data_IF_549360865842
#
_entry.id   IF_549360865842
#
_cell.length_a   1.000
_cell.length_b   1.000
_cell.length_c   1.000
_cell.angle_alpha   90.00
_cell.angle_beta   90.00
_cell.angle_gamma   90.00
#
_symmetry.space_group_name_H-M   'P 1'
#
loop_
_entity.id
_entity.type
_entity.pdbx_description
1 polymer ?
#
# COMPACT_ATOMS: atom_id res chain seq x y z
N UNK A 1 2.09 26.89 -11.46
CA UNK A 1 0.63 26.55 -10.00
C UNK A 1 0.95 25.25 -9.59
N UNK A 2 0.87 25.45 -8.22
CA UNK A 2 1.22 24.10 -7.70
C UNK A 2 0.06 23.42 -7.04
N UNK A 3 -0.10 22.07 -7.08
CA UNK A 3 -0.97 21.18 -6.33
C UNK A 3 -0.46 20.03 -5.64
N UNK A 4 -0.85 19.99 -4.41
CA UNK A 4 -0.24 19.14 -3.40
C UNK A 4 -1.20 17.70 -3.36
N UNK A 5 -0.38 16.60 -3.40
CA UNK A 5 -0.68 15.33 -2.87
C UNK A 5 -0.22 14.20 -1.41
N UNK A 6 -1.58 14.09 -0.71
CA UNK A 6 -0.54 13.33 0.26
C UNK A 6 -1.44 11.94 0.23
N UNK A 7 -0.33 10.78 0.81
CA UNK A 7 -0.73 9.58 0.40
C UNK A 7 -0.61 9.11 1.96
N UNK A 8 -1.50 9.15 2.86
CA UNK A 8 -1.16 8.44 4.51
C UNK A 8 -2.26 7.49 4.59
N UNK A 9 -1.00 6.40 4.99
CA UNK A 9 -1.09 4.84 5.46
C UNK A 9 -0.73 5.11 6.98
N UNK A 10 -1.11 3.92 7.39
CA UNK A 10 -0.93 3.98 9.01
C UNK A 10 0.66 4.07 9.31
N UNK A 11 1.73 4.10 8.57
CA UNK A 11 3.10 4.17 9.13
C UNK A 11 3.54 5.10 8.65
N UNK A 12 3.50 5.92 7.28
CA UNK A 12 3.89 6.64 6.84
C UNK A 12 3.35 7.34 5.90
N UNK A 13 3.28 8.87 5.92
CA UNK A 13 2.56 10.07 5.32
C UNK A 13 3.62 10.68 4.06
N UNK A 14 3.22 10.34 2.55
CA UNK A 14 3.92 10.97 1.63
C UNK A 14 2.81 12.22 1.03
N UNK A 15 4.39 13.18 1.06
CA UNK A 15 3.96 14.51 0.83
C UNK A 15 4.62 14.72 -0.50
N UNK A 16 3.83 15.03 -2.08
CA UNK A 16 4.06 15.30 -2.97
C UNK A 16 3.92 17.12 -3.89
N UNK A 17 4.79 17.84 -3.75
CA UNK A 17 4.57 19.14 -4.67
C UNK A 17 4.70 18.84 -5.97
N UNK A 18 3.69 19.30 -6.44
CA UNK A 18 3.81 19.19 -8.35
C UNK A 18 3.49 20.16 -9.14
N UNK A 19 3.50 20.77 -10.12
CA UNK A 19 3.20 21.40 -11.18
C UNK A 19 1.79 20.50 -11.89
N UNK A 20 0.89 21.09 -13.22
CA UNK A 20 -0.14 20.27 -13.78
C UNK A 20 0.99 19.54 -14.59
N UNK A 21 1.79 19.61 -15.07
CA UNK A 21 2.45 18.87 -15.91
C UNK A 21 3.47 18.02 -15.01
N UNK A 22 3.68 17.54 -14.23
CA UNK A 22 4.42 16.78 -13.20
C UNK A 22 6.12 17.10 -12.55
N UNK A 23 5.77 18.43 -12.94
CA UNK A 23 7.20 18.87 -12.19
C UNK A 23 7.35 18.87 -11.13
N UNK A 24 8.29 17.88 -10.80
CA UNK A 24 8.62 17.89 -8.59
C UNK A 24 9.18 19.18 -8.09
N UNK A 25 8.22 19.79 -7.12
CA UNK A 25 8.82 20.73 -6.44
C UNK A 25 9.48 20.39 -4.99
N UNK A 26 8.64 19.97 -4.25
CA UNK A 26 8.98 19.21 -3.25
C UNK A 26 8.39 17.96 -3.05
N UNK A 27 9.18 16.94 -1.65
CA UNK A 27 8.23 15.89 -1.06
C UNK A 27 8.88 16.25 0.40
N UNK A 28 8.10 15.43 1.22
CA UNK A 28 8.30 14.94 2.52
C UNK A 28 7.32 13.86 2.86
N UNK A 29 8.44 13.51 3.84
CA UNK A 29 8.14 12.32 4.75
C UNK A 29 7.62 11.87 5.85
N UNK A 30 6.83 12.01 6.60
CA UNK A 30 6.05 12.37 7.94
C UNK A 30 5.78 10.56 8.56
N UNK A 31 5.95 10.86 9.74
CA UNK A 31 4.71 9.17 10.36
C UNK A 31 3.44 9.69 9.48
N UNK A 32 2.93 8.02 10.02
CA UNK A 32 1.51 7.66 9.24
C UNK A 32 0.64 8.31 10.37
N UNK A 33 -0.31 8.48 9.16
CA UNK A 33 -2.02 8.79 10.13
C UNK A 33 -2.86 8.26 9.88
N UNK A 34 -3.34 7.29 10.85
CA UNK A 34 -5.06 6.81 9.96
C UNK A 34 -6.11 7.32 11.01
N UNK A 35 -7.07 8.00 10.22
CA UNK A 35 -8.22 8.63 10.98
C UNK A 35 -8.82 7.86 11.78
N UNK A 36 -9.43 6.62 11.93
CA UNK A 36 -10.06 5.64 12.64
C UNK A 36 -9.16 5.60 14.13
N UNK A 37 -7.77 5.88 14.13
CA UNK A 37 -6.85 6.07 15.74
C UNK A 37 -6.54 7.44 16.39
N UNK A 38 -6.15 8.52 15.08
CA UNK A 38 -5.87 9.46 15.41
C UNK A 38 -6.62 10.35 15.41
N UNK A 39 -7.49 10.75 14.61
CA UNK A 39 -9.31 11.23 14.59
C UNK A 39 -8.61 12.74 14.11
N UNK A 40 -9.67 13.72 14.27
CA UNK A 40 -9.31 15.48 13.79
C UNK A 40 -8.22 16.10 13.99
N UNK A 41 -7.83 15.92 15.15
CA UNK A 41 -6.41 16.54 15.67
C UNK A 41 -5.63 15.90 15.27
N UNK A 42 -5.34 14.68 15.17
CA UNK A 42 -3.99 13.75 14.45
C UNK A 42 -4.35 14.29 13.04
N UNK A 43 -5.04 14.17 11.97
CA UNK A 43 -5.02 14.57 10.91
C UNK A 43 -4.55 15.77 10.45
N UNK A 44 -5.32 16.53 11.17
CA UNK A 44 -4.63 18.35 11.27
C UNK A 44 -3.54 18.29 11.84
N UNK A 45 -2.82 17.89 12.48
CA UNK A 45 -1.43 18.05 13.04
C UNK A 45 -0.34 17.47 11.52
N UNK A 46 -0.90 15.86 11.23
CA UNK A 46 -0.08 15.36 9.99
C UNK A 46 0.13 16.47 8.77
N UNK A 47 -0.99 17.22 8.51
CA UNK A 47 -1.20 18.08 7.44
C UNK A 47 -0.51 18.88 7.48
N UNK A 48 -0.76 19.62 8.72
CA UNK A 48 -0.07 21.19 8.69
C UNK A 48 1.53 20.78 9.23
N UNK A 49 2.44 19.82 9.58
CA UNK A 49 3.56 19.58 9.71
C UNK A 49 4.40 19.20 8.28
N UNK A 50 3.52 18.44 7.38
CA UNK A 50 3.68 17.93 6.35
C UNK A 50 3.79 19.31 5.14
N UNK A 51 2.88 19.90 5.49
CA UNK A 51 2.75 21.18 4.63
C UNK A 51 3.72 22.24 4.40
N UNK A 52 3.79 22.57 6.18
CA UNK A 52 5.52 23.22 6.70
C UNK A 52 6.72 23.36 6.05
N UNK A 53 6.52 21.73 6.12
CA UNK A 53 7.94 21.40 5.21
C UNK A 53 7.97 21.21 3.61
N UNK A 54 6.80 21.33 3.17
CA UNK A 54 6.81 21.28 1.82
C UNK A 54 7.05 22.99 1.21
N UNK A 55 6.21 23.69 2.05
CA UNK A 55 6.21 25.36 1.91
C UNK A 55 7.83 25.59 1.87
N UNK A 56 8.34 25.34 2.76
CA UNK A 56 9.63 25.59 3.19
C UNK A 56 10.83 25.04 1.99
N UNK A 57 10.84 24.06 1.77
CA UNK A 57 11.68 23.22 0.71
C UNK A 57 11.28 23.88 -0.85
N UNK A 58 9.77 24.28 -0.97
CA UNK A 58 9.72 24.86 -2.43
C UNK A 58 9.89 26.35 -2.50
N UNK A 59 10.27 27.06 -1.06
CA UNK A 59 9.93 28.32 -1.19
C UNK A 59 9.18 29.09 -1.37
N UNK A 60 7.37 28.51 -1.06
CA UNK A 60 6.44 29.40 -1.78
C UNK A 60 5.40 29.72 -0.60
N UNK A 61 4.80 30.54 -0.75
CA UNK A 61 3.21 30.07 0.16
C UNK A 61 1.98 29.15 -0.21
N UNK A 62 1.42 29.42 0.96
CA UNK A 62 0.09 28.43 1.10
C UNK A 62 -0.93 29.11 -0.16
N UNK A 63 -1.07 29.84 -0.44
CA UNK A 63 -1.69 30.75 -1.35
C UNK A 63 -1.31 30.27 -2.65
N UNK A 64 -0.31 29.82 -3.04
CA UNK A 64 0.47 29.07 -4.25
C UNK A 64 -0.07 28.07 -5.06
N UNK A 65 -0.51 27.34 -3.95
CA UNK A 65 -1.38 25.84 -3.88
C UNK A 65 -2.54 25.92 -4.48
N UNK A 66 -3.15 25.34 -5.49
CA UNK A 66 -4.48 25.67 -6.33
C UNK A 66 -5.48 24.42 -5.71
N UNK A 67 -4.67 23.04 -5.42
CA UNK A 67 -5.42 22.06 -5.15
C UNK A 67 -4.84 21.10 -3.90
N UNK A 68 -5.14 20.46 -2.99
CA UNK A 68 -4.70 19.33 -2.21
C UNK A 68 -5.75 18.21 -2.25
N UNK A 69 -4.63 17.23 -2.89
CA UNK A 69 -5.49 16.06 -2.75
C UNK A 69 -4.96 15.26 -1.67
N UNK A 70 -6.09 14.38 -0.41
CA UNK A 70 -5.40 13.66 0.61
C UNK A 70 -6.18 12.20 0.54
N UNK A 71 -5.28 11.21 0.56
CA UNK A 71 -5.76 9.60 0.61
C UNK A 71 -5.51 9.33 2.10
N UNK A 72 -6.21 9.10 2.98
CA UNK A 72 -5.65 8.73 4.57
C UNK A 72 -6.37 7.59 4.44
N UNK A 73 -6.13 6.61 5.18
CA UNK A 73 -6.41 5.38 5.52
C UNK A 73 -7.58 5.67 6.71
N UNK A 74 -8.64 4.84 6.59
CA UNK A 74 -9.86 4.93 7.39
C UNK A 74 -10.80 6.19 7.15
N UNK A 75 -10.83 6.94 6.05
CA UNK A 75 -11.66 7.77 5.19
C UNK A 75 -12.82 6.92 4.96
N UNK A 76 -14.13 7.55 5.70
CA UNK A 76 -15.14 6.86 5.25
C UNK A 76 -15.34 5.44 5.51
N UNK A 77 -14.68 5.22 6.58
CA UNK A 77 -14.89 3.33 7.07
C UNK A 77 -15.10 3.29 8.27
N UNK A 78 -15.38 4.50 9.24
CA UNK A 78 -15.99 4.36 10.55
C UNK A 78 -16.85 6.01 10.51
N UNK A 79 -17.57 5.83 11.78
CA UNK A 79 -18.48 6.83 11.92
C UNK A 79 -17.77 8.38 12.36
N UNK A 80 -17.83 8.86 11.62
CA UNK A 80 -17.69 10.25 11.47
C UNK A 80 -16.05 10.29 11.10
N UNK A 81 -15.68 9.59 10.49
CA UNK A 81 -14.18 9.72 10.09
C UNK A 81 -14.33 10.43 8.97
N UNK A 82 -15.20 10.50 7.80
CA UNK A 82 -14.97 11.14 6.87
C UNK A 82 -15.26 12.73 6.77
N UNK A 83 -16.21 13.54 8.25
CA UNK A 83 -16.54 14.57 8.48
C UNK A 83 -15.16 15.36 9.20
N UNK A 84 -14.68 14.18 10.11
CA UNK A 84 -13.37 14.80 10.95
C UNK A 84 -11.85 14.91 9.84
N UNK A 85 -11.90 14.38 8.97
CA UNK A 85 -10.93 14.29 7.67
C UNK A 85 -11.23 15.60 7.05
N UNK A 86 -12.42 16.24 6.51
CA UNK A 86 -13.02 16.69 6.02
C UNK A 86 -12.61 18.66 6.74
N UNK A 87 -12.84 18.27 7.90
CA UNK A 87 -12.57 19.37 8.85
C UNK A 87 -11.24 19.80 9.49
N UNK A 88 -10.38 18.92 9.51
CA UNK A 88 -8.96 18.71 9.34
C UNK A 88 -8.10 19.58 8.50
N UNK A 89 -8.75 18.83 7.23
CA UNK A 89 -8.04 19.36 6.23
C UNK A 89 -8.61 21.02 6.16
N UNK A 90 -10.31 21.62 6.42
CA UNK A 90 -10.25 22.89 5.89
C UNK A 90 -9.89 23.68 7.25
N UNK A 91 -9.30 23.35 8.45
CA UNK A 91 -8.77 24.19 9.26
C UNK A 91 -6.99 24.35 9.33
N UNK A 92 -6.45 22.97 8.88
CA UNK A 92 -4.86 22.90 8.26
C UNK A 92 -4.50 23.79 7.20
N UNK A 93 -5.30 24.09 5.86
CA UNK A 93 -5.13 24.10 4.17
C UNK A 93 -6.23 25.24 3.82
N UNK A 94 -6.57 25.80 2.47
CA UNK A 94 -7.47 26.70 2.12
C UNK A 94 -9.20 25.99 1.80
N UNK A 95 -10.09 26.13 2.91
CA UNK A 95 -11.47 25.79 2.14
C UNK A 95 -11.51 25.90 0.59
N UNK A 96 -12.29 24.70 0.42
CA UNK A 96 -13.03 24.68 -0.86
C UNK A 96 -11.98 24.33 -2.15
N UNK A 97 -10.50 23.97 -1.33
CA UNK A 97 -9.09 23.78 -2.33
C UNK A 97 -8.77 22.57 -1.64
N UNK A 98 -9.25 22.20 -1.23
CA UNK A 98 -8.63 20.19 -1.35
C UNK A 98 -10.01 19.13 -1.39
N UNK A 99 -9.39 17.86 -2.05
CA UNK A 99 -10.22 16.56 -1.96
C UNK A 99 -9.82 15.97 -0.93
N UNK A 100 -10.53 14.90 -0.14
CA UNK A 100 -10.42 13.58 0.67
C UNK A 100 -10.67 12.41 -0.18
N UNK A 101 -9.88 11.37 -0.06
CA UNK A 101 -10.66 9.92 -0.09
C UNK A 101 -9.81 9.01 0.82
N UNK A 102 -10.11 7.78 0.45
CA UNK A 102 -9.16 6.36 1.01
C UNK A 102 -8.15 6.29 0.43
N UNK A 103 -7.00 6.01 0.90
CA UNK A 103 -5.37 5.79 0.48
C UNK A 103 -5.63 4.86 -0.76
N UNK A 104 -6.51 3.75 -1.00
CA UNK A 104 -7.21 2.83 -1.97
C UNK A 104 -7.50 3.39 -2.91
N UNK A 105 -8.39 4.71 -3.17
CA UNK A 105 -8.35 5.38 -4.15
C UNK A 105 -7.20 6.44 -4.86
N UNK A 106 -6.57 6.37 -3.68
CA UNK A 106 -5.48 7.57 -4.90
C UNK A 106 -4.32 6.42 -5.16
N UNK A 107 -3.84 5.07 -4.61
CA UNK A 107 -3.18 4.16 -4.98
C UNK A 107 -3.83 3.36 -6.62
N UNK A 108 -5.11 3.43 -6.77
CA UNK A 108 -6.19 2.88 -7.93
C UNK A 108 -5.89 4.46 -9.19
N UNK A 109 -5.93 5.75 -9.04
CA UNK A 109 -5.52 7.01 -9.70
C UNK A 109 -4.25 6.94 -9.94
N UNK A 110 -3.54 6.88 -9.11
CA UNK A 110 -1.60 6.69 -9.50
C UNK A 110 -1.13 5.72 -10.33
N UNK A 111 -1.85 4.19 -9.97
CA UNK A 111 -1.64 2.91 -11.27
C UNK A 111 -2.59 2.95 -12.20
N UNK A 112 -3.88 3.08 -12.29
CA UNK A 112 -4.32 2.87 -13.60
C UNK A 112 -5.02 4.56 -14.69
N UNK A 113 -4.26 5.66 -13.93
CA UNK A 113 -4.70 7.29 -14.20
C UNK A 113 -6.52 6.98 -13.98
N UNK A 114 -7.15 6.44 -13.55
CA UNK A 114 -8.50 6.39 -13.46
C UNK A 114 -9.02 5.55 -14.06
N UNK A 115 -8.17 4.61 -15.07
CA UNK A 115 -8.99 3.38 -15.84
C UNK A 115 -9.55 2.58 -15.03
N UNK A 116 -10.87 2.25 -15.14
CA UNK A 116 -11.78 1.43 -14.65
C UNK A 116 -10.82 -0.41 -14.47
N UNK A 117 -10.80 -0.55 -13.46
CA UNK A 117 -9.92 -1.65 -12.93
C UNK A 117 -9.71 -1.97 -11.87
N UNK A 118 -9.02 -2.82 -11.17
CA UNK A 118 -8.55 -3.07 -9.82
C UNK A 118 -7.08 -2.96 -9.46
N UNK A 119 -6.91 -2.33 -8.39
CA UNK A 119 -5.17 -2.25 -7.32
C UNK A 119 -5.32 -3.08 -6.74
N UNK A 120 -4.41 -3.79 -6.51
CA UNK A 120 -4.17 -4.46 -5.51
C UNK A 120 -2.94 -3.70 -4.40
N UNK A 121 -3.06 -3.59 -2.92
CA UNK A 121 -2.13 -3.14 -2.14
C UNK A 121 -1.94 -4.01 -1.25
N UNK A 122 -0.15 -4.31 -1.14
CA UNK A 122 0.34 -5.31 -0.42
C UNK A 122 1.70 -5.03 -0.10
N UNK A 123 1.74 -4.73 1.62
CA UNK A 123 2.42 -4.10 2.61
C UNK A 123 2.24 -4.63 3.61
N UNK A 124 2.17 -4.08 4.97
CA UNK A 124 2.18 -5.02 6.11
C UNK A 124 1.24 -5.23 6.65
N UNK A 125 -0.09 -5.24 6.08
CA UNK A 125 -1.54 -5.78 5.41
C UNK A 125 -1.83 -5.81 4.19
N UNK A 126 -3.02 -6.05 3.54
CA UNK A 126 -3.15 -5.99 1.77
C UNK A 126 -4.66 -5.81 1.90
N UNK A 127 -4.99 -5.02 0.96
CA UNK A 127 -6.29 -4.97 0.54
C UNK A 127 -6.29 -4.81 -1.45
N UNK A 128 -7.42 -5.48 -1.69
CA UNK A 128 -7.73 -4.78 -3.15
C UNK A 128 -9.06 -4.14 -3.82
N UNK A 129 -8.75 -3.27 -4.18
CA UNK A 129 -9.92 -2.14 -4.19
C UNK A 129 -9.94 -2.77 -5.67
N UNK A 130 -11.88 -1.83 -6.27
CA UNK A 130 -11.49 -1.77 -7.35
C UNK A 130 -12.43 -0.69 -8.21
N UNK A 131 -12.77 0.08 -9.36
CA UNK A 131 -13.37 1.01 -9.45
C UNK A 131 -14.02 0.65 -10.56
N UNK A 132 -14.94 1.57 -11.31
CA UNK A 132 -15.75 1.28 -12.31
C UNK A 132 -15.85 2.70 -13.20
N UNK A 133 -15.91 2.96 -14.56
CA UNK A 133 -15.85 3.85 -14.88
C UNK A 133 -17.34 4.60 -14.57
N UNK A 134 -18.24 4.09 -14.12
CA UNK A 134 -19.65 4.76 -13.79
C UNK A 134 -19.64 4.70 -11.94
N UNK A 135 -18.50 4.80 -11.70
CA UNK A 135 -18.40 5.61 -9.77
C UNK A 135 -18.82 4.19 -8.71
N UNK A 136 -18.84 3.09 -9.58
CA UNK A 136 -19.11 2.14 -8.01
C UNK A 136 -17.75 1.26 -7.90
N UNK A 137 -17.51 1.12 -6.33
CA UNK A 137 -16.51 0.65 -5.68
C UNK A 137 -16.72 -0.80 -4.87
N UNK A 138 -15.64 -1.40 -4.68
CA UNK A 138 -15.86 -2.30 -3.90
C UNK A 138 -14.17 -2.78 -3.76
N UNK A 139 -14.46 -3.52 -2.38
CA UNK A 139 -13.04 -3.90 -1.94
C UNK A 139 -13.47 -5.89 -1.39
N UNK A 140 -11.88 -6.25 -0.94
CA UNK A 140 -11.63 -6.98 -0.52
C UNK A 140 -10.36 -7.17 -0.07
N UNK A 141 -10.58 -7.90 1.00
CA UNK A 141 -9.61 -7.52 2.10
C UNK A 141 -9.55 -6.46 3.25
N UNK A 142 -8.36 -6.24 3.86
CA UNK A 142 -8.22 -4.57 4.24
C UNK A 142 -8.79 -4.46 6.02
N UNK A 143 -9.11 -6.17 6.34
CA UNK A 143 -9.34 -6.19 7.72
C UNK A 143 -8.28 -6.01 9.33
N UNK A 144 -7.47 -5.71 8.79
CA UNK A 144 -5.99 -5.51 9.65
C UNK A 144 -5.53 -6.88 9.81
N UNK A 145 -4.57 -6.51 11.14
CA UNK A 145 -3.56 -7.89 11.22
C UNK A 145 -4.33 -9.25 11.39
N UNK A 146 -3.61 -10.14 10.63
CA UNK A 146 -3.88 -11.55 11.30
C UNK A 146 -5.11 -12.33 9.90
N UNK A 147 -5.71 -10.78 9.68
CA UNK A 147 -6.81 -11.50 8.31
C UNK A 147 -6.26 -10.73 6.92
N UNK A 148 -5.60 -10.39 6.59
CA UNK A 148 -4.94 -9.85 5.30
C UNK A 148 -3.91 -10.69 4.60
N UNK A 149 -4.53 -11.65 3.93
CA UNK A 149 -4.15 -12.50 3.20
C UNK A 149 -3.23 -12.34 2.51
N UNK A 150 -2.14 -12.58 2.38
CA UNK A 150 -0.89 -12.20 0.88
C UNK A 150 0.06 -10.82 1.73
N UNK A 151 -0.48 -10.65 2.36
CA UNK A 151 0.37 -9.86 3.24
C UNK A 151 1.86 -9.81 3.87
N UNK A 152 2.81 -9.01 3.61
CA UNK A 152 4.14 -9.08 4.08
C UNK A 152 4.11 -9.59 6.02
N UNK A 153 3.01 -9.22 6.56
CA UNK A 153 2.53 -10.13 7.80
C UNK A 153 2.39 -11.11 7.88
N UNK A 154 1.47 -11.81 6.54
CA UNK A 154 0.98 -13.32 6.34
C UNK A 154 1.68 -14.12 5.73
N UNK A 155 2.69 -13.29 5.46
CA UNK A 155 3.98 -13.80 4.31
C UNK A 155 4.76 -14.64 5.57
N UNK A 156 5.07 -13.56 6.81
CA UNK A 156 6.07 -13.61 8.04
C UNK A 156 5.92 -14.72 8.85
N UNK A 157 4.02 -14.64 9.22
CA UNK A 157 3.64 -16.06 9.62
C UNK A 157 4.05 -17.07 8.96
N UNK A 158 3.46 -17.36 7.70
CA UNK A 158 4.09 -18.73 6.86
C UNK A 158 5.86 -18.78 7.18
N UNK A 159 6.70 -17.83 7.26
CA UNK A 159 8.15 -17.88 7.27
C UNK A 159 8.14 -19.06 8.87
N UNK A 160 7.40 -17.86 9.58
CA UNK A 160 7.72 -18.80 11.22
C UNK A 160 7.46 -20.21 11.23
N UNK A 161 5.83 -20.34 10.66
CA UNK A 161 5.66 -21.78 10.44
C UNK A 161 6.30 -22.94 9.89
N UNK A 162 7.32 -22.23 8.69
CA UNK A 162 7.68 -23.14 7.70
C UNK A 162 8.91 -23.31 8.79
N UNK A 163 10.45 -22.55 9.26
CA UNK A 163 10.82 -22.50 10.13
C UNK A 163 10.41 -23.68 11.22
N UNK A 164 9.46 -23.18 11.96
CA UNK A 164 9.33 -24.50 13.04
C UNK A 164 9.06 -25.80 12.52
N UNK A 165 8.35 -26.59 11.33
CA UNK A 165 8.50 -27.52 10.96
C UNK A 165 9.67 -28.08 10.70
N UNK A 166 10.55 -27.34 9.83
CA UNK A 166 12.01 -27.50 9.42
C UNK A 166 12.30 -27.83 10.71
N UNK A 167 12.02 -26.82 11.57
CA UNK A 167 13.13 -27.40 13.07
C UNK A 167 13.16 -28.89 13.71
N UNK A 168 11.60 -28.91 13.94
CA UNK A 168 11.05 -30.22 14.85
C UNK A 168 11.23 -31.53 13.57
N UNK A 169 11.35 -31.38 12.56
CA UNK A 169 11.42 -32.50 11.78
C UNK A 169 10.48 -32.42 10.89
N UNK A 170 9.09 -32.26 10.80
CA UNK A 170 7.71 -32.09 9.86
C UNK A 170 8.05 -31.26 8.38
N UNK A 171 9.30 -30.94 8.27
CA UNK A 171 9.61 -30.70 7.20
C UNK A 171 11.54 -30.92 6.93
N UNK A 172 11.55 -30.90 5.34
CA UNK A 172 12.81 -31.23 5.45
C UNK A 172 13.44 -29.69 5.66
N UNK A 173 15.06 -29.79 5.70
CA UNK A 173 15.42 -28.38 6.13
C UNK A 173 16.30 -27.76 4.85
N UNK A 174 15.08 -26.46 5.05
CA UNK A 174 16.06 -25.87 3.25
C UNK A 174 16.82 -24.50 3.60
N UNK A 175 17.08 -23.54 2.65
CA UNK A 175 18.18 -22.90 2.99
C UNK A 175 17.24 -21.64 3.68
N UNK A 176 15.82 -21.52 4.15
CA UNK A 176 14.69 -20.36 4.72
C UNK A 176 15.56 -21.13 6.26
N UNK A 177 15.76 -22.14 6.64
CA UNK A 177 16.30 -22.86 8.10
C UNK A 177 17.13 -22.11 8.39
N UNK A 178 18.12 -22.04 7.49
CA UNK A 178 19.37 -21.36 8.10
C UNK A 178 19.73 -20.29 8.35
N UNK A 179 19.35 -19.44 7.32
CA UNK A 179 18.70 -18.04 6.98
C UNK A 179 17.85 -17.11 8.77
N UNK A 180 16.76 -18.46 8.93
CA UNK A 180 16.05 -17.60 10.13
C UNK A 180 17.26 -18.10 11.20
N UNK A 181 18.01 -18.85 11.59
CA UNK A 181 19.00 -19.54 12.09
C UNK A 181 20.01 -18.06 12.49
N UNK A 182 20.46 -17.58 11.21
CA UNK A 182 21.40 -16.95 11.22
C UNK A 182 20.55 -15.27 12.08
N UNK A 183 19.86 -14.71 10.73
CA UNK A 183 19.00 -13.70 11.72
C UNK A 183 18.52 -13.67 13.23
N UNK A 184 18.04 -14.84 13.98
CA UNK A 184 17.67 -14.36 15.30
C UNK A 184 18.79 -14.73 15.72
N UNK A 185 19.85 -14.86 15.65
CA UNK A 185 21.48 -15.49 16.60
C UNK A 185 21.42 -16.84 16.99
N UNK A 186 20.72 -18.15 16.36
CA UNK A 186 20.25 -19.19 17.36
C UNK A 186 21.18 -20.00 16.87
N UNK A 187 22.12 -20.13 17.93
CA UNK A 187 23.50 -20.45 18.16
C UNK A 187 22.91 -22.25 18.69
N UNK A 188 22.37 -22.61 19.63
CA UNK A 188 21.93 -23.98 20.18
C UNK A 188 20.70 -24.47 19.98
N UNK A 189 19.88 -24.84 20.45
CA UNK A 189 19.04 -26.36 20.24
C UNK A 189 17.69 -25.24 19.61
N UNK A 190 16.61 -25.32 18.69
CA UNK A 190 15.84 -24.25 17.82
C UNK A 190 14.69 -24.45 19.12
N UNK A 191 14.31 -25.22 20.21
CA UNK A 191 13.17 -25.41 20.94
C UNK A 191 13.39 -24.35 21.88
N UNK A 192 14.72 -24.07 22.45
CA UNK A 192 14.84 -23.18 23.47
C UNK A 192 14.57 -21.23 23.04
N UNK A 193 14.72 -20.99 21.10
CA UNK A 193 14.70 -20.17 20.60
C UNK A 193 13.52 -19.92 20.14
N UNK A 194 12.30 -20.73 19.91
CA UNK A 194 10.96 -20.52 19.82
C UNK A 194 10.19 -19.85 20.50
N UNK A 195 10.65 -19.92 21.97
CA UNK A 195 9.77 -19.60 23.13
C UNK A 195 10.43 -17.81 22.95
N UNK A 196 11.76 -17.82 22.53
CA UNK A 196 12.32 -16.33 22.74
C UNK A 196 11.74 -15.40 21.38
N UNK A 197 11.53 -16.22 20.50
CA UNK A 197 11.11 -15.51 18.99
C UNK A 197 9.74 -15.28 19.51
N UNK A 198 8.70 -15.91 20.02
CA UNK A 198 7.34 -15.21 20.50
C UNK A 198 7.28 -14.20 21.19
N UNK A 199 8.42 -14.28 22.00
CA UNK A 199 8.25 -12.50 22.79
C UNK A 199 9.49 -11.69 21.95
N UNK A 200 9.67 -11.54 21.32
CA UNK A 200 10.14 -10.90 20.37
C UNK A 200 9.20 -10.30 19.05
N UNK A 201 8.47 -11.30 18.80
CA UNK A 201 7.54 -10.91 17.37
C UNK A 201 6.21 -10.20 18.30
N UNK A 202 6.04 -11.36 19.39
CA UNK A 202 4.25 -10.85 19.79
C UNK A 202 4.57 -9.43 20.68
N UNK A 203 5.64 -10.13 21.65
CA UNK A 203 5.64 -8.57 23.00
C UNK A 203 6.61 -7.60 22.39
N UNK A 204 7.59 -7.70 21.20
CA UNK A 204 8.62 -6.78 20.98
C UNK A 204 8.17 -5.79 19.98
N UNK A 205 6.83 -5.56 19.62
CA UNK A 205 6.00 -4.96 18.65
C UNK A 205 6.69 -4.43 17.36
N UNK A 206 7.66 -5.29 17.12
CA UNK A 206 8.35 -5.15 15.21
C UNK A 206 7.33 -5.64 14.53
N UNK A 207 6.13 -6.44 14.78
CA UNK A 207 5.20 -7.89 13.55
C UNK A 207 6.19 -8.44 13.12
N UNK A 208 5.29 -9.57 11.91
CA UNK A 208 5.73 -10.42 11.39
C UNK A 208 6.20 -9.92 9.82
N UNK A 209 5.97 -8.67 9.73
CA UNK A 209 5.69 -8.00 7.70
C UNK A 209 7.31 -8.29 8.14
N UNK A 210 8.39 -7.87 8.57
CA UNK A 210 9.69 -7.68 8.18
C UNK A 210 10.04 -9.27 7.82
N UNK A 211 9.91 -10.43 8.15
CA UNK A 211 10.54 -11.58 7.68
C UNK A 211 10.20 -11.96 6.50
N UNK A 212 9.17 -11.38 5.47
CA UNK A 212 9.27 -11.42 4.01
C UNK A 212 10.50 -11.16 3.56
N UNK A 213 11.72 -10.15 3.89
CA UNK A 213 12.85 -9.74 3.40
C UNK A 213 13.45 -11.33 3.64
N UNK A 214 13.46 -11.94 4.85
CA UNK A 214 13.93 -13.10 5.23
C UNK A 214 14.06 -14.59 3.76
N UNK A 215 12.55 -14.06 3.54
CA UNK A 215 12.27 -15.33 2.60
C UNK A 215 12.70 -14.87 1.30
N UNK A 216 12.60 -13.68 1.34
CA UNK A 216 13.28 -13.13 -0.08
C UNK A 216 14.85 -13.54 -0.73
N UNK A 217 15.23 -13.33 0.38
CA UNK A 217 16.48 -14.11 0.71
C UNK A 217 16.67 -15.45 0.06
N UNK A 218 15.77 -16.50 0.96
CA UNK A 218 15.70 -17.58 0.65
C UNK A 218 14.73 -17.91 -0.85
N UNK A 219 14.60 -17.13 -1.48
CA UNK A 219 13.79 -17.37 -2.81
C UNK A 219 15.09 -17.02 -3.84
N UNK A 220 15.92 -16.28 -3.26
CA UNK A 220 17.32 -16.01 -4.70
C UNK A 220 18.23 -17.24 -4.07
N UNK A 221 18.04 -17.89 -3.26
CA UNK A 221 18.75 -19.42 -3.01
C UNK A 221 17.70 -20.50 -3.68
N UNK A 222 17.02 -20.35 -4.42
CA UNK A 222 16.23 -21.38 -5.01
C UNK A 222 15.15 -22.30 -3.76
N UNK A 223 14.97 -21.71 -2.83
CA UNK A 223 14.28 -22.48 -1.72
C UNK A 223 12.88 -22.51 -2.11
N UNK A 224 12.52 -24.18 -2.07
CA UNK A 224 11.23 -24.39 -2.35
C UNK A 224 9.99 -24.16 -1.60
N UNK A 225 10.76 -24.14 -0.09
CA UNK A 225 9.03 -23.52 0.47
C UNK A 225 9.63 -21.79 0.47
N UNK A 226 9.93 -21.24 -0.15
CA UNK A 226 9.72 -19.37 -0.37
C UNK A 226 9.34 -19.86 -1.59
N UNK A 227 9.65 -20.23 -3.01
CA UNK A 227 8.38 -20.18 -3.63
C UNK A 227 7.04 -20.65 -3.60
N UNK A 228 7.12 -21.49 -2.55
CA UNK A 228 5.26 -21.95 -2.14
C UNK A 228 4.55 -21.20 -1.48
N UNK A 229 5.43 -20.58 -0.12
CA UNK A 229 4.62 -19.52 0.33
C UNK A 229 4.74 -17.84 -1.10
N UNK A 230 5.21 -17.81 -1.49
CA UNK A 230 5.25 -16.66 -3.02
C UNK A 230 3.96 -16.99 -3.63
N UNK A 231 4.04 -18.16 -4.01
CA UNK A 231 2.72 -18.53 -4.59
C UNK A 231 1.50 -18.43 -3.89
N UNK A 232 1.27 -19.16 -2.53
CA UNK A 232 -0.01 -19.08 -2.09
C UNK A 232 -0.31 -17.65 -1.84
N UNK A 233 0.59 -16.83 -1.42
CA UNK A 233 0.83 -15.08 -1.24
C UNK A 233 0.00 -14.79 -2.23
N UNK A 234 0.11 -14.94 -3.69
CA UNK A 234 -0.20 -14.71 -5.23
C UNK A 234 -1.80 -14.96 -5.39
N UNK A 235 -1.55 -16.45 -4.83
CA UNK A 235 -3.24 -16.75 -4.87
C UNK A 235 -4.37 -16.30 -4.43
N UNK A 236 -3.84 -15.98 -3.08
CA UNK A 236 -4.67 -15.21 -1.95
C UNK A 236 -5.50 -13.57 -2.67
N UNK A 237 -4.38 -12.56 -3.03
CA UNK A 237 -3.78 -11.68 -3.97
C UNK A 237 -5.03 -11.82 -4.99
N UNK A 238 -5.31 -12.66 -5.42
CA UNK A 238 -5.67 -12.82 -7.11
C UNK A 238 -7.18 -13.46 -6.50
N UNK A 239 -7.09 -14.02 -5.26
CA UNK A 239 -8.53 -13.87 -5.22
C UNK A 239 -9.42 -13.06 -4.50
N UNK A 240 -8.72 -12.08 -3.88
CA UNK A 240 -9.22 -10.92 -3.65
C UNK A 240 -10.03 -9.97 -4.61
N UNK A 241 -9.00 -9.90 -6.34
CA UNK A 241 -9.23 -9.42 -7.54
C UNK A 241 -10.40 -10.17 -8.04
N UNK A 242 -10.95 -11.37 -7.66
CA UNK A 242 -12.23 -12.21 -8.23
C UNK A 242 -13.49 -11.74 -7.69
N UNK A 243 -12.99 -11.69 -6.40
CA UNK A 243 -14.36 -11.20 -5.25
C UNK A 243 -14.58 -9.68 -5.47
N UNK A 244 -13.55 -8.62 -6.08
CA UNK A 244 -13.80 -7.51 -6.52
C UNK A 244 -14.59 -7.26 -8.14
N UNK A 245 -14.05 -8.65 -8.84
CA UNK A 245 -14.58 -8.30 -10.42
C UNK A 245 -15.77 -9.28 -9.96
N UNK A 246 -16.91 -9.79 -8.99
CA UNK A 246 -17.95 -10.23 -8.89
C UNK A 246 -18.66 -9.21 -8.12
N UNK A 247 -18.21 -8.63 -7.56
CA UNK A 247 -19.12 -7.46 -6.81
C UNK A 247 -19.07 -6.00 -7.50
N UNK A 248 -18.58 -5.70 -8.55
CA UNK A 248 -18.51 -4.74 -9.51
C UNK A 248 -19.29 -5.14 -10.72
N UNK A 249 -19.89 -6.64 -11.01
CA UNK A 249 -20.15 -7.08 -12.54
C UNK A 249 -18.82 -6.95 -13.66
N UNK A 250 -17.88 -7.42 -13.03
CA UNK A 250 -17.04 -7.30 -13.93
C UNK A 250 -16.05 -8.93 -13.83
N UNK A 251 -16.99 -10.14 -13.86
CA UNK A 251 -16.37 -11.38 -13.61
C UNK A 251 -16.14 -11.91 -15.27
N UNK A 252 -16.72 -11.14 -16.22
CA UNK A 252 -17.09 -11.62 -17.13
C UNK A 252 -15.89 -10.64 -18.47
N UNK A 253 -15.42 -9.60 -17.96
CA UNK A 253 -14.61 -8.72 -18.89
C UNK A 253 -13.26 -9.09 -18.30
N UNK A 254 -12.74 -8.42 -19.52
CA UNK A 254 -11.23 -8.17 -19.79
C UNK A 254 -11.08 -6.88 -19.13
N UNK A 255 -10.18 -6.90 -17.65
CA UNK A 255 -9.76 -5.25 -17.23
C UNK A 255 -8.41 -5.21 -16.67
N UNK A 256 -8.03 -4.38 -16.13
CA UNK A 256 -6.57 -3.89 -16.02
C UNK A 256 -6.65 -4.67 -14.34
N UNK A 257 -5.05 -5.43 -13.61
CA UNK A 257 -5.13 -5.31 -12.21
C UNK A 257 -4.10 -4.23 -12.18
N UNK A 258 -3.69 -3.35 -11.36
CA UNK A 258 -2.76 -3.27 -10.96
C UNK A 258 -1.74 -3.21 -9.35
N UNK A 259 -1.10 -2.49 -9.19
CA UNK A 259 -0.81 -2.98 -7.54
C UNK A 259 -0.06 -1.72 -7.13
N UNK A 260 0.61 -1.67 -5.80
CA UNK A 260 1.09 -1.21 -4.51
C UNK A 260 1.77 -1.59 -3.31
N UNK A 261 2.57 -0.96 -2.67
CA UNK A 261 2.63 -1.36 -1.41
C UNK A 261 4.35 -2.17 -1.90
N UNK A 262 4.89 -2.29 -0.24
CA UNK A 262 5.92 -2.65 -0.03
C UNK A 262 6.85 -4.33 -0.98
N UNK A 263 5.32 -4.99 -0.68
CA UNK A 263 5.66 -6.70 -0.60
C UNK A 263 6.03 -6.33 -3.09
N UNK A 264 5.48 -6.01 -3.16
CA UNK A 264 5.80 -5.55 -4.73
C UNK A 264 7.04 -5.36 -5.28
N UNK A 265 7.98 -4.86 -4.48
CA UNK A 265 9.37 -4.37 -4.61
C UNK A 265 10.35 -5.30 -4.69
N UNK A 266 9.02 -7.02 -4.05
CA UNK A 266 10.50 -8.02 -3.85
C UNK A 266 10.38 -8.38 -5.62
N UNK A 267 9.65 -8.21 -6.57
CA UNK A 267 10.28 -8.42 -8.20
C UNK A 267 9.14 -9.68 -8.30
N UNK A 268 9.76 -10.39 -9.18
CA UNK A 268 9.53 -11.52 -9.76
C UNK A 268 8.94 -12.55 -9.34
N UNK A 269 9.31 -12.92 -7.93
CA UNK A 269 8.84 -14.02 -6.58
C UNK A 269 7.36 -14.15 -6.50
N UNK A 270 7.08 -12.43 -6.44
CA UNK A 270 5.64 -12.45 -6.36
C UNK A 270 4.88 -11.93 -7.77
N UNK A 271 5.15 -10.90 -8.49
CA UNK A 271 4.78 -10.42 -9.59
C UNK A 271 4.81 -11.64 -10.66
N UNK A 272 5.53 -12.77 -10.88
CA UNK A 272 5.70 -13.64 -12.32
C UNK A 272 4.24 -14.75 -11.87
N UNK A 273 4.25 -15.49 -10.16
CA UNK A 273 2.87 -16.11 -9.97
C UNK A 273 1.75 -15.24 -10.01
N UNK A 274 1.61 -13.91 -9.72
CA UNK A 274 0.51 -13.00 -9.57
C UNK A 274 0.18 -13.04 -11.33
N UNK A 275 0.78 -12.40 -11.81
CA UNK A 275 0.84 -12.72 -13.52
C UNK A 275 -0.27 -13.45 -13.87
N UNK A 276 0.81 -15.16 -13.99
CA UNK A 276 0.19 -15.98 -14.15
C UNK A 276 -1.19 -16.93 -13.63
N UNK A 277 -1.90 -16.15 -12.73
CA UNK A 277 -2.75 -16.25 -12.12
C UNK A 277 -3.71 -15.72 -12.69
N UNK A 278 -3.59 -14.15 -12.50
CA UNK A 278 -4.83 -13.36 -13.23
C UNK A 278 -5.06 -13.31 -14.61
N UNK A 279 -3.76 -13.85 -15.17
CA UNK A 279 -4.10 -14.44 -16.93
C UNK A 279 -5.01 -15.26 -17.63
N UNK A 280 -4.77 -16.33 -16.14
CA UNK A 280 -5.71 -17.16 -16.42
C UNK A 280 -7.37 -17.20 -16.80
N UNK A 281 -7.77 -15.77 -15.45
CA UNK A 281 -8.67 -15.38 -15.43
C UNK A 281 -8.83 -14.51 -16.28
N UNK A 282 -8.27 -13.83 -17.52
CA UNK A 282 -8.40 -13.11 -18.46
C UNK A 282 -8.60 -11.61 -17.75
N UNK A 283 -7.65 -11.24 -16.67
CA UNK A 283 -7.03 -10.04 -16.00
C UNK A 283 -5.64 -9.72 -16.65
N UNK A 284 -5.81 -8.55 -16.73
CA UNK A 284 -4.00 -7.98 -16.90
C UNK A 284 -3.33 -7.22 -15.96
N UNK A 285 -2.71 -8.18 -15.30
CA UNK A 285 -1.66 -7.55 -14.79
C UNK A 285 -0.39 -5.85 -15.35
N UNK A 286 -0.80 -4.96 -15.21
CA UNK A 286 -0.12 -3.83 -15.38
C UNK A 286 0.90 -3.30 -14.08
N UNK A 287 1.92 -2.82 -14.67
CA UNK A 287 2.71 -2.40 -13.77
C UNK A 287 2.32 -0.54 -13.89
N UNK A 288 2.12 0.08 -12.25
CA UNK A 288 1.71 0.92 -12.09
C UNK A 288 2.06 2.29 -12.96
N UNK A 289 1.27 3.21 -13.08
CA UNK A 289 1.83 4.36 -13.52
C UNK A 289 2.62 5.09 -12.75
N UNK A 290 2.07 5.55 -12.15
CA UNK A 290 2.83 6.41 -10.94
C UNK A 290 2.18 5.25 -9.29
N UNK A 291 2.80 6.03 -8.34
CA UNK A 291 2.79 5.60 -6.95
C UNK A 291 1.54 6.45 -6.14
N UNK A 292 0.95 5.99 -5.29
CA UNK A 292 -0.40 6.61 -4.46
C UNK A 292 -0.28 8.30 -4.32
N UNK A 293 0.95 8.96 -3.80
CA UNK A 293 1.22 10.43 -3.60
C UNK A 293 0.95 11.24 -5.10
N UNK A 294 1.32 10.34 -5.94
CA UNK A 294 1.14 10.69 -7.55
C UNK A 294 -0.38 10.47 -8.01
N UNK A 295 -0.70 9.84 -7.43
CA UNK A 295 -2.65 9.75 -7.26
C UNK A 295 -3.28 11.10 -6.88
N UNK A 296 -2.86 10.90 -5.64
CA UNK A 296 -3.56 12.01 -4.96
C UNK A 296 -3.27 13.52 -5.15
N UNK A 297 -2.04 13.75 -6.11
CA UNK A 297 -1.38 14.85 -6.76
C UNK A 297 -2.50 14.80 -8.43
N UNK A 298 -3.34 14.01 -9.04
CA UNK A 298 -3.69 13.45 -9.60
C UNK A 298 -5.12 14.02 -9.41
N UNK A 299 -5.48 13.46 -8.62
CA UNK A 299 -7.02 13.51 -7.85
C UNK A 299 -6.66 15.02 -7.08
N UNK A 300 -5.93 16.49 -7.02
CA UNK A 300 -6.30 17.43 -6.61
C UNK A 300 -6.40 18.10 -7.91
N UNK A 301 -5.61 17.96 -8.75
CA UNK A 301 -5.72 18.48 -10.54
C UNK A 301 -6.93 18.51 -10.82
N UNK A 302 -7.77 17.26 -10.94
CA UNK A 302 -9.12 17.27 -11.23
C UNK A 302 -9.93 17.73 -10.67
N UNK A 303 -9.82 17.79 -9.43
CA UNK A 303 -10.47 18.34 -8.05
C UNK A 303 -10.49 20.10 -8.41
N UNK A 304 -9.25 20.73 -9.20
CA UNK A 304 -9.12 22.22 -9.67
C UNK A 304 -10.02 22.33 -10.81
N UNK A 305 -9.53 21.02 -11.78
CA UNK A 305 -9.45 21.18 -13.20
C UNK A 305 -10.13 20.06 -13.59
N UNK A 306 -11.72 19.76 -13.67
CA UNK A 306 -12.47 18.34 -13.64
C UNK A 306 -12.11 18.00 -15.39
N UNK A 307 -11.95 18.99 -16.65
CA UNK A 307 -11.81 18.73 -17.71
C UNK A 307 -10.06 18.03 -17.87
N UNK A 308 -9.18 18.25 -17.08
CA UNK A 308 -7.62 17.72 -17.33
C UNK A 308 -7.61 16.31 -17.54
N UNK A 309 -7.08 15.95 -18.50
CA UNK A 309 -6.35 14.73 -18.81
C UNK A 309 -5.43 14.33 -18.22
N UNK A 310 -5.19 13.23 -17.82
CA UNK A 310 -4.15 12.63 -16.33
C UNK A 310 -3.26 12.43 -17.74
N UNK A 311 -3.50 11.82 -18.55
CA UNK A 311 -2.35 11.50 -19.47
C UNK A 311 -1.46 12.43 -20.25
N UNK A 312 -1.75 13.72 -19.57
CA UNK A 312 -1.10 14.88 -19.97
C UNK A 312 0.22 15.10 -18.64
N UNK A 313 -0.13 14.42 -17.45
CA UNK A 313 0.52 14.31 -16.55
C UNK A 313 1.89 13.36 -16.92
N UNK A 314 3.33 13.77 -16.69
CA UNK A 314 4.49 13.35 -16.89
C UNK A 314 5.17 13.97 -15.38
N UNK A 315 5.32 12.68 -14.67
CA UNK A 315 6.36 12.81 -13.51
C UNK A 315 7.92 13.23 -13.66
N UNK A 316 7.75 14.05 -13.54
CA UNK A 316 9.90 14.44 -13.90
C UNK A 316 10.56 15.02 -12.40
N UNK A 317 11.59 14.52 -12.11
CA UNK A 317 12.51 15.12 -10.65
C UNK A 317 13.51 15.44 -11.47
N UNK A 318 13.89 16.81 -10.87
CA UNK A 318 15.19 18.00 -11.62
C UNK A 318 16.11 17.22 -10.79
#
# INVERSE_FOLDING_TARGET
MYYLGIDSGATKASFLLTDETGRVFARSLQPGCAVLGARKEGVKRMVETGLREILQKAGIGIGEIRSLGLGINGYGEGEGTEQETQEACAEAFLPGRFVCSLDTYIAWAGSLLFEAGVNIISGTGSIVSGYTADGRSARAGGWGAGCDEGSCSWIGQRVVEAFTKQADGRAEKTPLYSLFREQFHFDGEDAHYVMQLNREIVRGGKGLAPLQMLLLEAWKQDDPTARRIYRAAADELALGVEAVASRLGMKDRVFPVSYSGGLFRSGACILDPLREILQKNGRILKEPAYDPDVGAVLMAIRHDRPEYDVRDFSLREE
#
